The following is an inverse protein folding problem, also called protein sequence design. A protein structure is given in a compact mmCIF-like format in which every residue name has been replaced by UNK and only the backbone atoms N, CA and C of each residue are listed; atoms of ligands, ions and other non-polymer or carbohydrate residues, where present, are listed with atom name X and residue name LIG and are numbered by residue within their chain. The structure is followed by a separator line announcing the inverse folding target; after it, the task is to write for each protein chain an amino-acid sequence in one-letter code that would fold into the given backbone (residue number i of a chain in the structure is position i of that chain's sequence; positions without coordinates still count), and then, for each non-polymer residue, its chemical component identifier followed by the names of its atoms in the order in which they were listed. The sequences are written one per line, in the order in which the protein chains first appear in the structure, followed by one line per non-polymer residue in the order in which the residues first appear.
data_IF_927146071892
#
_entry.id   IF_927146071892
#
_cell.length_a   1.000
_cell.length_b   1.000
_cell.length_c   1.000
_cell.angle_alpha   90.00
_cell.angle_beta   90.00
_cell.angle_gamma   90.00
#
_symmetry.space_group_name_H-M   'P 1'
#
loop_
_entity.id
_entity.type
_entity.pdbx_description
1 polymer ?
#
# COMPACT_ATOMS: atom_id res chain seq x y z
N UNK A 1 25.22 -8.49 -20.45
CA UNK A 1 24.44 -9.79 -20.22
C UNK A 1 22.62 -9.66 -20.06
N UNK A 2 21.44 -10.22 -20.41
CA UNK A 2 20.15 -9.90 -20.58
C UNK A 2 19.87 -9.36 -19.22
N UNK A 3 20.40 -8.65 -18.10
CA UNK A 3 19.60 -8.56 -17.17
C UNK A 3 20.66 -7.51 -15.73
N UNK A 4 21.65 -6.82 -16.43
CA UNK A 4 22.47 -6.04 -16.15
C UNK A 4 21.45 -5.01 -15.41
N UNK A 5 20.32 -4.76 -15.32
CA UNK A 5 19.86 -3.78 -14.39
C UNK A 5 18.56 -3.99 -14.31
N UNK A 6 18.22 -4.30 -13.21
CA UNK A 6 17.43 -5.65 -12.55
C UNK A 6 16.86 -5.07 -11.37
N UNK A 7 15.72 -4.49 -10.95
CA UNK A 7 14.87 -4.44 -9.94
C UNK A 7 13.93 -5.45 -10.16
N UNK A 8 14.03 -6.38 -8.52
CA UNK A 8 12.99 -6.83 -8.32
C UNK A 8 11.56 -6.22 -7.11
N UNK A 9 10.81 -6.59 -7.94
CA UNK A 9 9.65 -6.48 -7.52
C UNK A 9 8.64 -7.91 -6.68
N UNK A 10 8.23 -7.62 -5.58
CA UNK A 10 7.35 -8.83 -5.20
C UNK A 10 6.27 -7.88 -5.75
N UNK A 11 5.22 -8.73 -6.34
CA UNK A 11 3.64 -8.54 -7.33
C UNK A 11 3.04 -9.95 -6.57
N UNK A 12 1.65 -8.94 -5.67
CA UNK A 12 0.50 -9.80 -5.46
C UNK A 12 -0.59 -9.92 -6.17
N UNK A 13 -1.16 -11.22 -6.87
CA UNK A 13 -2.25 -11.31 -7.76
C UNK A 13 -3.38 -12.16 -6.83
N UNK A 14 -4.36 -11.40 -7.54
CA UNK A 14 -5.89 -12.82 -7.44
C UNK A 14 -5.40 -14.20 -8.24
N UNK A 15 -5.73 -14.78 -7.65
CA UNK A 15 -5.84 -16.31 -8.48
C UNK A 15 -6.70 -16.19 -9.77
N UNK A 16 -7.52 -15.76 -9.72
CA UNK A 16 -8.52 -15.49 -11.59
C UNK A 16 -7.12 -14.68 -12.48
N UNK A 17 -6.55 -13.74 -12.24
CA UNK A 17 -5.68 -13.23 -12.67
C UNK A 17 -4.68 -14.13 -12.90
N UNK A 18 -3.99 -14.36 -12.30
CA UNK A 18 -2.55 -15.92 -12.54
C UNK A 18 -3.62 -16.80 -13.64
N UNK A 19 -5.00 -17.43 -13.28
CA UNK A 19 -5.48 -18.34 -13.72
C UNK A 19 -5.39 -17.78 -15.43
N UNK A 20 -6.16 -16.48 -15.99
CA UNK A 20 -6.08 -16.24 -17.01
C UNK A 20 -5.04 -16.10 -17.84
N UNK A 21 -3.87 -15.80 -17.41
CA UNK A 21 -2.37 -15.76 -17.62
C UNK A 21 -1.74 -17.17 -17.62
N UNK A 22 -1.88 -18.18 -17.25
CA UNK A 22 -1.86 -19.20 -17.14
C UNK A 22 -2.68 -19.96 -18.67
N UNK A 23 -3.94 -19.63 -18.68
CA UNK A 23 -4.40 -19.60 -20.44
C UNK A 23 -3.76 -19.21 -21.57
N UNK A 24 -3.02 -17.90 -21.34
CA UNK A 24 -2.57 -17.26 -22.14
C UNK A 24 -1.31 -18.10 -22.55
N UNK A 25 -0.36 -18.51 -21.70
CA UNK A 25 0.78 -19.17 -21.96
C UNK A 25 0.59 -20.38 -22.17
N UNK A 26 -0.21 -21.02 -22.18
CA UNK A 26 -0.46 -22.14 -22.75
C UNK A 26 -0.90 -22.09 -24.29
N UNK A 27 -1.86 -21.11 -24.53
CA UNK A 27 -2.13 -20.89 -25.67
C UNK A 27 -0.86 -20.19 -26.47
N UNK A 28 0.02 -19.51 -25.79
CA UNK A 28 1.03 -19.22 -26.81
C UNK A 28 2.18 -20.17 -27.01
N UNK A 29 2.52 -21.13 -26.01
CA UNK A 29 2.72 -22.65 -26.27
C UNK A 29 2.76 -22.95 -27.59
N UNK A 30 1.17 -23.35 -27.93
CA UNK A 30 0.74 -24.21 -28.90
C UNK A 30 0.75 -22.75 -30.10
N UNK A 31 0.44 -22.07 -30.19
CA UNK A 31 0.54 -20.96 -31.59
C UNK A 31 2.21 -20.69 -31.75
N UNK A 32 3.13 -20.73 -30.62
CA UNK A 32 4.48 -20.20 -31.13
C UNK A 32 5.32 -21.35 -31.68
N UNK A 33 4.81 -22.68 -30.56
CA UNK A 33 5.36 -24.06 -30.67
C UNK A 33 6.76 -24.06 -29.77
N UNK A 34 7.00 -23.14 -28.84
CA UNK A 34 7.76 -23.02 -27.65
C UNK A 34 7.55 -23.22 -26.51
N UNK A 35 8.20 -23.72 -25.42
CA UNK A 35 7.60 -23.33 -23.82
C UNK A 35 7.58 -21.59 -23.52
N UNK A 36 6.30 -21.48 -23.39
CA UNK A 36 6.39 -20.46 -22.44
C UNK A 36 6.17 -20.24 -21.08
N UNK A 37 7.13 -19.56 -20.31
CA UNK A 37 6.58 -19.55 -19.33
C UNK A 37 5.76 -18.71 -18.74
N UNK A 38 4.99 -18.74 -17.40
CA UNK A 38 4.24 -17.76 -17.11
C UNK A 38 4.99 -16.15 -16.44
N UNK A 39 5.84 -16.31 -16.47
CA UNK A 39 6.93 -15.16 -15.94
C UNK A 39 6.98 -14.52 -17.18
N UNK A 40 7.20 -15.06 -18.30
CA UNK A 40 7.06 -14.74 -19.70
C UNK A 40 6.17 -13.74 -20.34
N UNK A 41 4.80 -14.21 -19.72
CA UNK A 41 3.44 -13.39 -20.03
C UNK A 41 3.23 -12.50 -18.95
N UNK A 42 3.41 -12.94 -17.60
CA UNK A 42 3.08 -11.83 -17.08
C UNK A 42 4.00 -10.58 -16.81
N UNK A 43 5.56 -10.51 -17.28
CA UNK A 43 6.41 -9.63 -17.71
C UNK A 43 5.75 -9.00 -18.87
N UNK A 44 5.52 -9.37 -20.57
CA UNK A 44 4.84 -8.88 -21.65
C UNK A 44 3.71 -8.14 -21.33
N UNK A 45 3.05 -8.57 -20.17
CA UNK A 45 1.27 -8.20 -19.88
C UNK A 45 1.40 -6.78 -19.45
N UNK A 46 2.95 -6.86 -18.04
CA UNK A 46 3.00 -5.21 -17.62
C UNK A 46 3.61 -4.47 -18.47
N UNK A 47 4.72 -4.92 -19.24
CA UNK A 47 4.99 -3.93 -20.72
C UNK A 47 4.15 -3.18 -21.42
N UNK A 48 3.25 -3.86 -22.03
CA UNK A 48 1.83 -3.56 -22.64
C UNK A 48 0.99 -2.99 -21.72
N UNK A 49 0.85 -2.86 -20.81
CA UNK A 49 0.16 -2.49 -19.73
C UNK A 49 0.59 -0.76 -19.49
N UNK A 50 2.11 -0.95 -19.16
CA UNK A 50 2.69 0.58 -18.68
C UNK A 50 2.81 1.23 -20.19
N UNK A 51 3.30 0.54 -21.70
CA UNK A 51 2.91 1.41 -22.87
C UNK A 51 1.52 2.11 -22.56
N UNK A 52 0.61 1.29 -22.75
CA UNK A 52 -0.77 2.47 -22.22
C UNK A 52 -0.68 3.91 -21.42
N UNK A 53 -0.12 4.84 -21.92
CA UNK A 53 0.16 5.57 -21.10
C UNK A 53 -0.59 6.74 -20.96
N UNK A 54 -1.79 6.91 -20.00
CA UNK A 54 -3.05 8.32 -20.16
C UNK A 54 -4.50 7.43 -20.26
N UNK A 55 -4.36 6.07 -20.84
CA UNK A 55 -5.68 5.18 -20.75
C UNK A 55 -6.48 5.46 -19.61
N UNK A 56 -8.26 5.74 -19.78
CA UNK A 56 -8.61 5.97 -18.60
C UNK A 56 -9.22 5.09 -17.79
N UNK A 57 -8.76 3.79 -18.30
CA UNK A 57 -9.28 2.71 -17.88
C UNK A 57 -7.96 2.82 -16.72
N UNK A 58 -6.56 2.42 -16.93
CA UNK A 58 -5.58 2.29 -16.08
C UNK A 58 -5.84 3.33 -14.92
N UNK A 59 -5.82 4.79 -14.85
CA UNK A 59 -5.89 5.61 -14.54
C UNK A 59 -6.95 5.50 -13.44
N UNK A 60 -8.22 5.25 -14.05
CA UNK A 60 -9.83 4.86 -13.10
C UNK A 60 -9.29 3.32 -11.89
N UNK A 61 -8.20 2.52 -12.64
CA UNK A 61 -8.16 1.30 -11.91
C UNK A 61 -6.97 1.41 -10.85
N UNK A 62 -5.90 2.51 -11.15
CA UNK A 62 -4.73 3.31 -10.13
C UNK A 62 -5.53 3.95 -9.08
N UNK A 63 -6.30 4.73 -9.23
CA UNK A 63 -7.17 5.35 -8.38
C UNK A 63 -8.14 4.25 -7.41
N UNK A 64 -8.59 3.51 -7.81
CA UNK A 64 -9.36 2.49 -7.27
C UNK A 64 -8.58 1.50 -5.73
N UNK A 65 -7.41 1.27 -6.32
CA UNK A 65 -6.36 0.34 -5.85
C UNK A 65 -5.58 1.41 -4.69
N UNK A 66 -5.53 2.62 -5.50
CA UNK A 66 -5.32 3.45 -4.23
C UNK A 66 -5.75 3.89 -3.14
N UNK A 67 -7.62 4.32 -3.50
CA UNK A 67 -8.52 4.50 -2.27
C UNK A 67 -8.60 2.63 -1.77
N UNK A 68 -8.78 1.80 -2.00
CA UNK A 68 -8.73 0.61 -1.40
C UNK A 68 -7.37 0.11 -0.39
N UNK A 69 -6.46 0.57 -0.77
CA UNK A 69 -5.06 0.59 0.22
C UNK A 69 -5.21 1.46 0.95
N UNK A 70 -5.48 3.23 1.34
CA UNK A 70 -5.64 3.89 1.92
C UNK A 70 -6.79 3.66 2.90
N UNK A 71 -7.96 3.18 2.32
CA UNK A 71 -8.92 2.22 3.35
C UNK A 71 -8.14 0.93 4.48
N UNK A 72 -7.92 0.36 4.02
CA UNK A 72 -6.86 -0.62 4.50
C UNK A 72 -5.59 -0.21 6.13
N UNK A 73 -4.93 0.83 5.27
CA UNK A 73 -4.04 1.59 6.11
C UNK A 73 -4.80 2.03 7.63
N UNK A 74 -6.42 2.76 7.23
CA UNK A 74 -7.01 3.46 8.03
C UNK A 74 -7.69 2.07 8.90
N UNK A 75 -8.13 1.37 8.52
CA UNK A 75 -8.60 0.63 9.48
C UNK A 75 -7.46 -0.28 10.35
N UNK A 76 -6.23 -0.55 9.65
CA UNK A 76 -4.74 -1.22 10.30
C UNK A 76 -4.53 -0.32 11.38
N UNK A 77 -4.60 0.99 11.05
CA UNK A 77 -4.53 2.69 12.13
C UNK A 77 -5.68 2.47 13.17
N UNK A 78 -6.75 2.15 12.82
CA UNK A 78 -8.11 2.11 13.88
C UNK A 78 -8.07 1.12 14.80
N UNK A 79 -7.32 -0.25 14.52
CA UNK A 79 -7.07 -1.64 14.98
C UNK A 79 -6.08 -1.30 15.97
N UNK A 80 -4.98 -0.47 15.39
CA UNK A 80 -3.92 0.30 17.12
C UNK A 80 -4.53 0.91 17.88
N UNK A 81 -5.57 1.26 18.08
CA UNK A 81 -5.82 2.60 18.63
C UNK A 81 -7.01 2.19 19.93
N UNK A 82 -7.20 0.40 19.33
CA UNK A 82 -8.18 -0.07 20.77
C UNK A 82 -7.42 -0.65 21.71
N UNK A 83 -6.00 -0.77 21.71
CA UNK A 83 -5.23 -1.46 22.67
C UNK A 83 -4.01 -0.16 23.49
N UNK A 84 -4.62 0.77 23.86
CA UNK A 84 -4.61 2.20 24.42
C UNK A 84 -5.75 1.65 25.45
N UNK A 85 -5.71 0.99 26.45
CA UNK A 85 -6.93 1.42 27.24
C UNK A 85 -7.10 2.03 28.12
N UNK A 86 -9.05 2.84 28.57
CA UNK A 86 -9.14 3.80 29.55
C UNK A 86 -8.14 3.89 30.58
N UNK A 87 -7.12 3.89 31.09
CA UNK A 87 -6.86 3.87 32.51
C UNK A 87 -6.99 5.27 33.01
N UNK A 88 -8.04 5.19 33.79
CA UNK A 88 -8.83 6.19 35.02
C UNK A 88 -7.88 6.59 35.38
N UNK A 89 -7.60 7.90 35.22
CA UNK A 89 -6.81 9.22 35.71
C UNK A 89 -7.90 10.14 35.84
N UNK A 90 -8.89 10.69 36.22
CA UNK A 90 -9.12 11.54 37.28
C UNK A 90 -9.00 12.86 36.95
N UNK A 91 -9.86 13.51 36.69
CA UNK A 91 -10.59 15.08 36.53
C UNK A 91 -9.02 15.61 37.92
N UNK A 92 -8.18 16.66 37.32
CA UNK A 92 -6.97 17.37 38.12
C UNK A 92 -6.39 18.43 37.27
N UNK A 93 -7.19 19.59 37.03
CA UNK A 93 -6.88 21.15 37.34
C UNK A 93 -6.11 21.70 36.57
N UNK A 94 -6.71 22.41 35.72
CA UNK A 94 -5.57 23.40 35.09
C UNK A 94 -5.13 24.30 35.82
N UNK A 95 -4.42 24.29 36.41
CA UNK A 95 -3.17 25.33 37.43
C UNK A 95 -2.53 26.14 36.50
N UNK A 96 -3.52 27.55 36.20
CA UNK A 96 -2.81 28.51 36.03
C UNK A 96 -1.79 28.86 37.10
N UNK A 97 -0.23 29.27 37.06
CA UNK A 97 0.21 30.34 38.16
C UNK A 97 -0.02 31.37 37.19
N UNK A 98 -0.98 32.29 38.26
CA UNK A 98 -0.47 33.07 38.27
C UNK A 98 -0.93 33.70 39.72
N UNK A 99 0.33 34.16 40.68
CA UNK A 99 0.33 34.64 42.29
C UNK A 99 1.68 35.28 42.13
N UNK A 100 1.40 36.53 42.21
CA UNK A 100 2.84 37.67 42.43
C UNK A 100 2.21 37.27 44.09
N UNK A 101 3.41 37.40 45.09
CA UNK A 101 3.20 37.69 46.36
C UNK A 101 4.65 37.78 46.98
N UNK A 102 5.30 39.32 46.86
CA UNK A 102 6.32 39.39 47.90
C UNK A 102 6.01 38.92 49.35
N UNK A 103 7.36 38.73 49.99
CA UNK A 103 7.14 39.18 51.42
C UNK A 103 8.42 40.40 51.41
N UNK A 104 7.95 41.15 52.38
CA UNK A 104 8.78 42.08 52.80
C UNK A 104 9.84 42.07 53.69
N UNK A 105 10.31 42.70 54.62
CA UNK A 105 11.30 42.79 55.47
C UNK A 105 12.60 42.05 55.67
N UNK A 106 13.77 42.43 55.44
CA UNK A 106 14.65 43.32 56.71
C UNK A 106 15.04 42.68 57.87
N UNK A 107 16.13 42.61 57.98
CA UNK A 107 17.28 43.05 58.90
C UNK A 107 18.93 42.98 58.06
#
# INVERSE_FOLDING_TARGET
MMFENKTKVLLILSQDVLDQARIIAGKATMTLKLPVSLQIVLRALIEEGLKRDGHPTLLANVESQAKALRRFRSVARQGGRAEEEPGDRQSGIWQRPNDRERPKRRN
#
